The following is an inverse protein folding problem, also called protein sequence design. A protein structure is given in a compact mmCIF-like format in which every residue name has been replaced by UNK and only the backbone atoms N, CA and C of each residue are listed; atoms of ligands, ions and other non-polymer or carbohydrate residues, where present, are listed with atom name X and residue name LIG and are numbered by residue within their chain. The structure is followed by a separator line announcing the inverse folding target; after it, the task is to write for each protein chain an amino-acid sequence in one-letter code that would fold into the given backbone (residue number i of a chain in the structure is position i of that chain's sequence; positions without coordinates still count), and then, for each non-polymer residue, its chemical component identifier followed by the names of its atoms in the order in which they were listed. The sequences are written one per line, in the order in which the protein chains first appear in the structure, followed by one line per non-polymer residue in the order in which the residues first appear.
data_IF_472971858985
#
_entry.id   IF_472971858985
#
_cell.length_a   1.000
_cell.length_b   1.000
_cell.length_c   1.000
_cell.angle_alpha   90.00
_cell.angle_beta   90.00
_cell.angle_gamma   90.00
#
_symmetry.space_group_name_H-M   'P 1'
#
loop_
_entity.id
_entity.type
_entity.pdbx_description
1 polymer ?
#
# COMPACT_ATOMS: atom_id res chain seq x y z
N UNK A 1 -15.78 45.76 6.38
CA UNK A 1 -15.46 44.25 6.02
C UNK A 1 -14.40 44.03 7.04
N UNK A 2 -14.53 42.87 7.44
CA UNK A 2 -14.22 42.38 8.24
C UNK A 2 -12.95 41.18 7.54
N UNK A 3 -11.93 40.98 7.59
CA UNK A 3 -11.27 40.08 7.01
C UNK A 3 -11.45 38.76 7.64
N UNK A 4 -11.58 37.93 6.55
CA UNK A 4 -11.62 36.28 7.19
C UNK A 4 -10.26 36.10 7.92
N UNK A 5 -10.03 35.01 8.94
CA UNK A 5 -8.98 34.67 9.65
C UNK A 5 -9.22 33.46 9.02
N UNK A 6 -7.64 33.37 8.85
CA UNK A 6 -7.06 32.01 7.73
C UNK A 6 -7.51 30.70 9.12
N UNK A 7 -8.36 29.77 8.30
CA UNK A 7 -8.83 28.55 8.51
C UNK A 7 -7.32 27.76 9.02
N UNK A 8 -6.40 27.97 10.17
CA UNK A 8 -5.32 26.82 10.69
C UNK A 8 -6.59 25.72 10.55
N UNK A 9 -6.47 24.51 9.52
CA UNK A 9 -6.56 23.41 9.90
C UNK A 9 -5.54 22.54 10.48
N UNK A 10 -5.88 23.04 12.09
CA UNK A 10 -5.33 22.20 13.01
C UNK A 10 -5.16 20.45 12.16
N UNK A 11 -4.18 19.56 12.08
CA UNK A 11 -4.62 18.48 11.55
C UNK A 11 -4.76 17.44 13.04
N UNK A 12 -5.91 17.61 13.47
CA UNK A 12 -6.74 16.93 14.35
C UNK A 12 -6.26 15.57 14.00
N UNK A 13 -4.92 15.15 14.45
CA UNK A 13 -4.61 13.52 14.98
C UNK A 13 -5.86 12.78 15.21
N UNK A 14 -6.71 12.37 13.88
CA UNK A 14 -7.45 11.36 14.57
C UNK A 14 -7.31 10.18 15.70
N UNK A 15 -8.08 10.21 16.85
CA UNK A 15 -7.79 9.28 17.72
C UNK A 15 -8.99 8.46 17.87
N UNK A 16 -8.64 7.46 16.16
CA UNK A 16 -9.38 5.95 16.36
C UNK A 16 -7.82 5.35 16.27
N UNK A 17 -8.16 4.67 17.47
CA UNK A 17 -6.72 3.79 18.05
C UNK A 17 -6.11 2.99 17.56
N UNK A 18 -4.77 3.26 17.95
CA UNK A 18 -3.52 2.98 17.44
C UNK A 18 -3.35 2.60 16.47
N UNK A 19 -3.65 2.59 14.77
CA UNK A 19 -3.27 2.13 14.06
C UNK A 19 -1.85 1.61 13.67
N UNK A 20 -1.54 0.62 14.55
CA UNK A 20 -0.29 -0.70 14.29
C UNK A 20 -0.31 -0.56 13.13
N UNK A 21 0.17 -0.31 12.23
CA UNK A 21 0.51 -0.83 10.76
C UNK A 21 1.24 -1.62 10.96
N UNK A 22 0.75 -2.85 10.63
CA UNK A 22 1.52 -3.87 10.41
C UNK A 22 2.55 -4.01 9.60
N UNK A 23 3.93 -4.37 9.78
CA UNK A 23 4.63 -4.55 8.71
C UNK A 23 4.75 -5.51 7.18
N UNK A 24 4.42 -4.80 5.83
CA UNK A 24 4.60 -5.37 4.94
C UNK A 24 6.18 -5.76 3.88
N UNK A 25 6.56 -6.74 4.14
CA UNK A 25 8.18 -7.60 3.56
C UNK A 25 7.62 -7.47 2.07
N UNK A 26 8.40 -6.76 1.39
CA UNK A 26 8.92 -6.87 -0.26
C UNK A 26 9.78 -7.36 -0.24
N UNK A 27 10.43 -8.34 -1.53
CA UNK A 27 11.35 -8.90 -1.91
C UNK A 27 11.41 -9.37 -3.26
N UNK A 28 12.28 -9.80 -4.15
CA UNK A 28 13.07 -8.53 -4.25
C UNK A 28 12.97 -7.44 -4.28
N UNK A 29 13.74 -6.49 -3.52
CA UNK A 29 13.86 -4.70 -3.60
C UNK A 29 15.09 -4.43 -3.99
N UNK A 30 15.52 -3.95 -4.84
CA UNK A 30 14.89 -3.78 -6.25
C UNK A 30 14.20 -5.20 -6.59
N UNK A 31 13.49 -4.93 -7.75
CA UNK A 31 12.63 -6.23 -8.67
C UNK A 31 12.76 -6.19 -9.90
N UNK A 32 13.16 -7.22 -10.88
CA UNK A 32 13.26 -7.47 -11.76
C UNK A 32 11.74 -8.02 -12.75
N UNK A 33 11.19 -9.61 -12.17
CA UNK A 33 10.31 -10.13 -12.63
C UNK A 33 8.91 -10.54 -11.93
N UNK A 34 9.67 -10.74 -11.05
CA UNK A 34 8.55 -11.64 -9.47
C UNK A 34 8.94 -10.84 -8.54
N UNK A 35 7.67 -10.22 -7.97
CA UNK A 35 7.53 -9.37 -6.52
C UNK A 35 7.01 -10.44 -6.07
N UNK A 36 7.67 -10.49 -4.37
CA UNK A 36 6.89 -11.49 -3.55
C UNK A 36 6.88 -10.48 -2.15
N UNK A 37 5.74 -10.74 -1.12
CA UNK A 37 5.60 -10.50 -0.19
C UNK A 37 5.33 -11.40 0.81
N UNK A 38 5.37 -10.84 2.46
CA UNK A 38 4.75 -11.95 3.59
C UNK A 38 4.01 -10.35 3.71
N UNK A 39 2.32 -11.49 4.00
CA UNK A 39 2.01 -10.20 4.71
C UNK A 39 1.77 -10.30 5.87
N UNK A 40 1.11 -9.51 6.98
CA UNK A 40 1.57 -9.32 8.47
C UNK A 40 0.64 -10.07 9.38
N UNK A 41 1.37 -10.88 9.88
CA UNK A 41 0.90 -11.99 10.82
C UNK A 41 -0.05 -11.92 11.41
N UNK A 42 -1.02 -12.71 11.07
CA UNK A 42 -2.32 -13.43 11.88
C UNK A 42 -3.59 -12.59 10.83
N UNK A 43 -3.42 -12.02 9.75
CA UNK A 43 -4.40 -11.45 8.72
C UNK A 43 -4.40 -12.56 7.26
N UNK A 44 -5.30 -13.56 7.31
CA UNK A 44 -6.11 -13.89 5.89
C UNK A 44 -6.82 -12.86 5.01
N UNK A 45 -7.46 -12.53 5.49
CA UNK A 45 -8.10 -11.46 5.00
C UNK A 45 -7.69 -10.31 4.31
N UNK A 46 -6.65 -10.37 3.52
CA UNK A 46 -5.71 -8.92 2.97
C UNK A 46 -6.49 -9.01 1.24
N UNK A 47 -6.42 -7.67 1.01
CA UNK A 47 -6.51 -7.73 -0.75
C UNK A 47 -5.35 -6.39 -0.80
N UNK A 48 -4.26 -7.02 -1.87
CA UNK A 48 -3.33 -6.54 -2.58
C UNK A 48 -3.98 -5.72 -3.82
N UNK A 49 -3.19 -4.31 -3.81
CA UNK A 49 -3.42 -3.54 -5.00
C UNK A 49 -1.75 -2.62 -5.32
N UNK A 50 -1.33 -2.93 -6.49
CA UNK A 50 0.12 -2.11 -6.77
C UNK A 50 -0.59 -0.57 -7.25
N UNK A 51 0.00 0.16 -7.20
CA UNK A 51 0.47 1.58 -7.50
C UNK A 51 1.24 2.15 -7.79
N UNK A 52 1.06 3.14 -9.28
CA UNK A 52 2.51 3.67 -9.75
C UNK A 52 1.87 5.16 -8.87
N UNK A 53 3.47 5.68 -9.00
CA UNK A 53 3.59 6.99 -8.28
C UNK A 53 2.71 7.96 -8.55
N UNK A 54 2.10 8.02 -9.70
CA UNK A 54 1.41 9.24 -10.12
C UNK A 54 -0.30 8.82 -9.78
N UNK A 55 -0.20 7.74 -8.68
CA UNK A 55 -1.19 7.20 -8.50
C UNK A 55 -2.17 6.46 -9.13
N UNK A 56 -1.98 5.66 -10.67
CA UNK A 56 -2.68 4.92 -11.43
C UNK A 56 -2.08 3.20 -10.47
N UNK A 57 -3.65 2.93 -10.40
CA UNK A 57 -3.79 1.38 -10.27
C UNK A 57 -3.34 0.71 -11.57
N UNK A 58 -2.71 -0.45 -11.56
CA UNK A 58 -2.13 -1.55 -12.68
C UNK A 58 -3.12 -2.41 -12.84
N UNK A 59 -3.69 -3.56 -11.19
CA UNK A 59 -4.20 -4.60 -11.74
C UNK A 59 -3.76 -5.22 -10.16
N UNK A 60 -4.34 -6.60 -9.42
CA UNK A 60 -5.50 -7.02 -9.33
C UNK A 60 -5.48 -7.30 -7.78
N UNK A 61 -6.95 -7.28 -6.98
CA UNK A 61 -7.07 -7.98 -5.71
C UNK A 61 -6.40 -9.16 -5.38
N UNK A 62 -5.46 -9.41 -5.54
CA UNK A 62 -5.23 -11.02 -4.35
C UNK A 62 -5.53 -11.46 -3.51
N UNK A 63 -6.64 -12.00 -3.48
CA UNK A 63 -7.60 -12.34 -2.84
C UNK A 63 -6.67 -13.19 -1.70
N UNK A 64 -7.05 -13.04 -0.74
CA UNK A 64 -7.03 -14.12 0.73
C UNK A 64 -5.52 -14.83 0.86
N UNK A 65 -4.61 -14.10 0.63
CA UNK A 65 -2.87 -14.75 0.56
C UNK A 65 -2.10 -14.37 1.83
N UNK A 66 -1.67 -15.27 2.71
CA UNK A 66 -1.09 -14.51 4.09
C UNK A 66 0.53 -14.43 3.49
N UNK A 67 0.67 -14.25 2.63
CA UNK A 67 2.21 -14.38 1.26
C UNK A 67 1.49 -14.34 0.07
N UNK A 68 2.39 -13.86 -0.87
CA UNK A 68 1.80 -14.04 -2.28
C UNK A 68 3.21 -13.38 -3.23
N UNK A 69 2.88 -13.65 -4.51
CA UNK A 69 3.73 -13.34 -6.11
C UNK A 69 3.02 -12.59 -6.53
N UNK A 70 3.60 -12.06 -7.62
CA UNK A 70 2.90 -11.56 -8.38
C UNK A 70 4.44 -11.24 -9.64
N UNK A 71 3.88 -11.30 -11.27
CA UNK A 71 4.75 -10.88 -12.15
C UNK A 71 4.34 -9.52 -12.68
N UNK A 72 5.70 -8.77 -12.06
CA UNK A 72 5.83 -7.67 -12.72
C UNK A 72 7.12 -7.29 -13.99
N UNK A 73 6.87 -8.28 -14.55
CA UNK A 73 7.82 -8.41 -15.98
C UNK A 73 7.58 -7.71 -17.33
N UNK A 74 5.98 -7.42 -17.20
CA UNK A 74 5.57 -6.25 -17.95
C UNK A 74 5.24 -4.92 -17.41
N UNK A 75 6.16 -4.55 -16.22
CA UNK A 75 5.83 -2.93 -15.75
C UNK A 75 7.02 -2.48 -16.35
N UNK A 76 6.74 -1.51 -16.84
CA UNK A 76 7.65 -0.25 -16.77
C UNK A 76 8.53 0.06 -15.71
N UNK A 77 10.07 0.21 -15.54
CA UNK A 77 11.04 0.20 -14.85
C UNK A 77 10.45 1.39 -14.29
N UNK A 78 10.48 1.99 -12.91
CA UNK A 78 10.01 2.46 -11.67
C UNK A 78 9.68 2.65 -10.79
N UNK A 79 9.25 3.13 -9.54
CA UNK A 79 8.89 3.32 -8.08
C UNK A 79 7.71 3.06 -8.33
N UNK A 80 6.95 2.10 -7.20
CA UNK A 80 5.70 1.25 -7.07
C UNK A 80 5.32 1.02 -5.59
N UNK A 81 4.41 1.15 -5.55
CA UNK A 81 3.29 1.16 -4.37
C UNK A 81 2.56 -0.14 -3.77
N UNK A 82 3.26 -1.22 -3.02
CA UNK A 82 2.20 -2.29 -3.08
C UNK A 82 1.45 -1.84 -1.06
N UNK A 83 -0.60 -2.22 -1.47
CA UNK A 83 -1.09 -1.72 -0.20
C UNK A 83 -1.58 -2.90 0.27
N UNK A 84 -1.76 -3.21 1.08
CA UNK A 84 -2.55 -4.12 1.55
C UNK A 84 -3.66 -3.75 2.10
N UNK A 85 -4.79 -4.09 2.45
CA UNK A 85 -6.59 -3.76 2.94
C UNK A 85 -6.87 -4.49 3.20
N UNK A 86 -8.07 -3.98 4.12
CA UNK A 86 -9.01 -4.82 4.04
C UNK A 86 -10.19 -5.37 3.20
N UNK A 87 -11.15 -6.25 3.20
CA UNK A 87 -12.14 -6.52 2.84
C UNK A 87 -13.07 -5.23 2.51
N UNK A 88 -12.99 -3.82 3.96
CA UNK A 88 -13.80 -2.85 3.89
C UNK A 88 -12.75 -1.81 3.23
N UNK A 89 -11.84 -1.56 2.92
CA UNK A 89 -11.01 -0.87 2.33
C UNK A 89 -10.00 0.05 3.32
N UNK A 90 -9.78 -0.74 4.31
CA UNK A 90 -9.08 0.18 5.11
C UNK A 90 -7.75 -0.40 4.96
N UNK A 91 -6.46 0.30 5.09
CA UNK A 91 -5.02 0.17 4.66
C UNK A 91 -4.66 -0.63 6.04
N UNK A 92 -4.00 -1.56 5.78
CA UNK A 92 -3.63 -2.39 7.02
C UNK A 92 -1.84 -2.06 6.71
N UNK A 93 -1.31 -2.01 5.76
CA UNK A 93 -0.03 -2.19 5.51
C UNK A 93 0.44 -1.56 3.84
N UNK A 94 1.69 -0.81 4.17
CA UNK A 94 2.03 -0.73 2.75
C UNK A 94 3.80 -0.95 2.32
N UNK A 95 3.81 -0.73 1.66
CA UNK A 95 5.65 -0.74 1.28
C UNK A 95 5.84 -0.46 -0.51
N UNK A 96 7.24 0.02 -0.72
CA UNK A 96 7.12 0.56 -1.70
C UNK A 96 8.54 -0.30 -2.40
N UNK A 97 8.36 -0.54 -3.53
CA UNK A 97 9.49 -1.37 -4.23
C UNK A 97 9.83 -0.99 -5.67
N UNK A 98 10.89 -0.92 -6.04
CA UNK A 98 12.01 -0.65 -7.58
C UNK A 98 11.63 -1.96 -8.81
N UNK A 99 11.04 -1.36 -9.44
CA UNK A 99 11.21 -2.05 -11.01
C UNK A 99 12.32 -1.79 -11.44
N UNK A 100 13.39 -2.84 -11.74
CA UNK A 100 14.19 -2.40 -12.57
C UNK A 100 14.41 -3.45 -13.64
#
# INVERSE_FOLDING_TARGET
MKAADPLFITEQSASSGSITLSKLFLFPNPVSNELRWNAPSGRSDLNYTIYRLDGTIIEVPLSSAANGSFDVSKFSPGYYILMAKTAHGETIAKNSFIKI
#
